data_IF_790322993596
#
_entry.id   IF_790322993596
#
_cell.length_a   1.000
_cell.length_b   1.000
_cell.length_c   1.000
_cell.angle_alpha   90.00
_cell.angle_beta   90.00
_cell.angle_gamma   90.00
#
_symmetry.space_group_name_H-M   'P 1'
#
loop_
_entity.id
_entity.type
_entity.pdbx_description
1 polymer ?
#
# COMPACT_ATOMS: atom_id res chain seq x y z
N UNK A 1 5.07 3.26 16.43
CA UNK A 1 6.16 3.56 16.88
C UNK A 1 7.09 4.84 16.48
N UNK A 2 7.93 5.31 17.62
CA UNK A 2 8.33 6.50 17.47
C UNK A 2 9.71 5.68 16.36
N UNK A 3 10.35 6.92 15.47
CA UNK A 3 11.46 6.19 14.35
C UNK A 3 12.64 5.80 15.54
N UNK A 4 13.50 6.32 16.71
CA UNK A 4 14.46 5.85 17.19
C UNK A 4 13.79 4.23 17.75
N UNK A 5 12.64 3.61 18.05
CA UNK A 5 12.42 2.59 18.47
C UNK A 5 12.53 1.53 17.11
N UNK A 6 11.86 1.87 15.89
CA UNK A 6 11.70 1.06 14.92
C UNK A 6 13.00 0.98 14.08
N UNK A 7 14.23 2.04 13.94
CA UNK A 7 15.22 1.70 13.30
C UNK A 7 16.13 0.66 13.53
N UNK A 8 16.39 0.04 14.27
CA UNK A 8 16.79 -1.31 14.81
C UNK A 8 16.24 -2.66 14.11
N UNK A 9 14.46 -2.22 14.38
CA UNK A 9 14.29 -3.61 13.42
C UNK A 9 14.25 -3.24 12.09
N UNK A 10 13.75 -1.71 11.74
CA UNK A 10 14.33 -1.46 10.08
C UNK A 10 16.08 -2.17 9.36
N UNK A 11 16.65 -2.25 10.60
CA UNK A 11 17.96 -2.74 9.94
C UNK A 11 17.89 -4.09 9.82
N UNK A 12 17.19 -4.75 10.61
CA UNK A 12 17.17 -6.44 11.03
C UNK A 12 16.34 -6.96 9.51
N UNK A 13 15.11 -6.08 9.03
CA UNK A 13 14.62 -6.27 7.67
C UNK A 13 15.20 -6.67 6.10
N UNK A 14 16.49 -5.84 6.63
CA UNK A 14 17.61 -5.94 5.56
C UNK A 14 18.69 -7.00 5.14
N UNK A 15 18.54 -7.77 6.27
CA UNK A 15 19.44 -8.78 6.61
C UNK A 15 18.84 -10.17 5.18
N UNK A 16 19.64 -10.21 4.46
CA UNK A 16 19.27 -11.31 3.19
C UNK A 16 18.86 -12.75 3.47
N UNK A 17 18.75 -13.23 4.91
CA UNK A 17 17.85 -14.48 4.98
C UNK A 17 16.27 -14.02 5.54
N UNK A 18 16.29 -12.68 5.58
CA UNK A 18 14.48 -12.27 6.31
C UNK A 18 13.94 -11.72 4.81
N UNK A 19 15.02 -11.56 3.54
CA UNK A 19 14.42 -10.73 2.60
C UNK A 19 13.16 -12.12 2.11
N UNK A 20 12.89 -13.10 2.85
CA UNK A 20 12.06 -14.00 1.95
C UNK A 20 10.72 -14.05 2.71
N UNK A 21 10.38 -13.53 3.40
CA UNK A 21 9.44 -13.29 4.65
C UNK A 21 8.58 -12.16 4.08
N UNK A 22 8.05 -11.93 3.15
CA UNK A 22 7.03 -10.82 2.95
C UNK A 22 5.45 -10.89 3.24
N UNK A 23 5.26 -10.94 4.25
CA UNK A 23 3.15 -10.66 4.53
C UNK A 23 2.85 -9.93 4.47
N UNK A 24 3.01 -9.10 3.28
CA UNK A 24 2.27 -7.83 2.57
C UNK A 24 1.02 -7.28 3.24
N UNK A 25 0.16 -8.91 2.90
CA UNK A 25 -1.28 -8.38 3.46
C UNK A 25 -1.62 -7.96 4.32
N UNK A 26 -1.20 -8.75 5.31
CA UNK A 26 -0.91 -8.76 6.91
C UNK A 26 -0.48 -7.36 7.18
N UNK A 27 0.80 -7.19 7.20
CA UNK A 27 1.81 -5.65 7.26
C UNK A 27 0.37 -4.00 6.28
N UNK A 28 -0.36 -4.31 5.36
CA UNK A 28 -1.18 -3.46 4.57
C UNK A 28 -2.94 -3.53 5.53
N UNK A 29 -3.18 -4.43 5.81
CA UNK A 29 -4.22 -4.68 6.80
C UNK A 29 -3.82 -4.34 8.50
N UNK A 30 -2.92 -4.13 8.78
CA UNK A 30 -2.39 -3.36 10.04
C UNK A 30 -2.18 -2.31 9.85
N UNK A 31 -1.66 -1.60 8.89
CA UNK A 31 -1.34 -0.34 8.71
C UNK A 31 -2.86 0.46 8.20
N UNK A 32 -4.01 0.22 7.81
CA UNK A 32 -5.25 0.23 7.44
C UNK A 32 -6.24 0.34 8.46
N UNK A 33 -6.10 -0.50 9.69
CA UNK A 33 -6.81 -0.31 10.99
C UNK A 33 -6.13 0.28 11.63
N UNK A 34 -5.56 0.87 11.65
CA UNK A 34 -4.61 1.93 12.70
C UNK A 34 -5.03 3.77 11.82
N UNK A 35 -4.52 3.72 10.17
CA UNK A 35 -4.96 4.61 9.84
C UNK A 35 -6.43 4.90 9.75
N UNK A 36 -7.31 3.79 9.83
CA UNK A 36 -9.00 4.12 9.84
C UNK A 36 -9.24 4.93 11.23
N UNK A 37 -8.28 4.53 12.36
CA UNK A 37 -8.77 5.11 13.46
C UNK A 37 -8.63 6.30 13.91
N UNK A 38 -7.92 7.21 12.76
CA UNK A 38 -7.72 8.62 12.94
C UNK A 38 -8.54 9.69 12.70
N UNK A 39 -8.57 10.60 13.23
CA UNK A 39 -9.59 11.78 13.11
C UNK A 39 -9.49 12.28 12.17
N UNK A 40 -8.88 12.67 11.20
CA UNK A 40 -8.26 13.12 10.18
C UNK A 40 -9.27 12.89 8.82
N UNK A 41 -9.96 13.83 8.09
CA UNK A 41 -11.11 13.71 7.15
C UNK A 41 -10.34 12.71 5.91
N UNK A 42 -9.34 13.40 5.24
CA UNK A 42 -8.56 11.92 4.47
C UNK A 42 -7.68 11.78 4.76
N UNK A 43 -7.22 10.06 4.45
CA UNK A 43 -6.57 8.95 4.88
C UNK A 43 -5.61 8.98 3.87
N UNK A 44 -4.23 8.62 3.18
CA UNK A 44 -3.60 8.10 2.29
C UNK A 44 -2.63 6.97 2.97
N UNK A 45 -3.17 6.11 2.25
CA UNK A 45 -1.82 4.60 2.39
C UNK A 45 -0.96 4.89 1.45
N UNK A 46 0.66 4.94 1.59
CA UNK A 46 1.14 4.26 0.23
C UNK A 46 2.23 3.51 0.98
N UNK A 47 1.95 2.26 0.09
CA UNK A 47 3.07 1.02 0.08
C UNK A 47 4.18 1.12 -0.67
N UNK A 48 5.05 0.73 -0.01
CA UNK A 48 6.86 1.00 -0.82
C UNK A 48 7.08 -0.31 -0.58
N UNK A 49 7.56 -1.31 -1.99
CA UNK A 49 7.72 -2.64 -1.81
C UNK A 49 8.75 -3.09 -2.92
N UNK A 50 9.63 -3.54 -2.79
CA UNK A 50 10.71 -4.34 -3.52
C UNK A 50 10.20 -5.91 -3.76
N UNK A 51 9.13 -6.14 -3.94
CA UNK A 51 9.12 -7.59 -4.33
C UNK A 51 7.16 -8.11 -4.04
N UNK A 52 7.27 -9.49 -4.23
CA UNK A 52 5.96 -10.26 -4.16
C UNK A 52 5.81 -10.27 -2.85
N UNK A 53 4.23 -11.39 -2.32
CA UNK A 53 4.57 -11.86 -1.08
C UNK A 53 5.30 -13.05 -1.21
N UNK A 54 5.96 -13.39 -0.13
CA UNK A 54 6.70 -14.48 -0.27
C UNK A 54 6.62 -14.73 1.52
N UNK A 55 6.38 -16.18 1.84
CA UNK A 55 7.09 -16.60 3.24
C UNK A 55 7.31 -18.10 3.03
N UNK A 56 8.67 -18.98 3.25
CA UNK A 56 8.98 -19.89 3.20
C UNK A 56 7.94 -20.84 4.40
N UNK A 57 7.71 -20.43 5.20
CA UNK A 57 7.14 -21.29 6.60
C UNK A 57 5.93 -21.64 5.96
N UNK A 58 4.56 -20.41 5.42
CA UNK A 58 3.73 -20.40 5.07
C UNK A 58 3.14 -21.48 3.59
N UNK A 59 4.25 -21.09 2.96
CA UNK A 59 4.10 -21.64 1.51
C UNK A 59 4.94 -23.36 1.56
N UNK A 60 5.10 -23.61 2.70
CA UNK A 60 5.63 -24.87 2.97
C UNK A 60 4.01 -25.81 2.95
N UNK A 61 3.22 -25.71 3.99
CA UNK A 61 2.18 -25.86 4.25
C UNK A 61 0.70 -25.28 3.52
N UNK A 62 0.60 -24.81 2.41
CA UNK A 62 0.17 -23.94 1.74
C UNK A 62 0.17 -23.81 0.46
N UNK A 63 -1.22 -23.33 -0.16
CA UNK A 63 -1.02 -23.29 -1.64
C UNK A 63 -0.12 -22.16 -1.72
N UNK A 64 0.19 -22.37 -3.20
CA UNK A 64 1.44 -21.57 -3.94
C UNK A 64 0.70 -20.16 -3.88
N UNK A 65 -0.29 -19.75 -4.31
CA UNK A 65 -1.60 -18.32 -4.04
C UNK A 65 -1.85 -17.90 -3.04
N UNK A 66 -1.28 -18.77 -1.92
CA UNK A 66 -2.18 -18.51 -0.47
C UNK A 66 -1.94 -16.75 0.14
N UNK A 67 -0.96 -16.09 -0.04
CA UNK A 67 -0.16 -14.90 0.26
C UNK A 67 -0.62 -13.71 -0.48
N UNK A 68 -0.58 -14.63 -2.02
CA UNK A 68 -0.98 -13.40 -3.46
C UNK A 68 -2.60 -13.37 -2.96
N UNK A 69 -3.39 -14.10 -2.49
CA UNK A 69 -4.68 -14.32 -2.43
C UNK A 69 -4.94 -13.22 -1.44
N UNK A 70 -4.70 -13.32 -0.53
CA UNK A 70 -4.53 -12.73 0.78
C UNK A 70 -4.71 -11.54 0.61
N UNK A 71 -3.30 -11.00 -0.17
CA UNK A 71 -2.70 -9.45 -0.64
C UNK A 71 -3.88 -8.85 -1.03
N UNK A 72 -4.48 -9.56 -2.40
CA UNK A 72 -5.12 -9.49 -3.11
C UNK A 72 -6.62 -8.89 -2.54
N UNK A 73 -7.23 -9.73 -1.71
CA UNK A 73 -8.24 -9.60 -0.71
C UNK A 73 -8.03 -8.13 0.36
N UNK A 74 -7.15 -8.01 0.75
CA UNK A 74 -6.68 -6.68 1.42
C UNK A 74 -7.08 -5.89 0.69
N UNK A 75 -6.22 -5.36 -0.67
CA UNK A 75 -6.29 -4.78 -1.64
C UNK A 75 -7.69 -4.47 -1.49
N UNK A 76 -8.41 -5.40 -1.96
CA UNK A 76 -10.02 -5.28 -2.85
C UNK A 76 -10.71 -4.63 -1.50
N UNK A 77 -10.27 -4.83 0.03
CA UNK A 77 -11.11 -4.24 0.74
C UNK A 77 -11.10 -2.55 1.29
N UNK A 78 -9.41 -2.71 0.72
CA UNK A 78 -9.40 -0.92 1.26
C UNK A 78 -9.68 0.05 0.13
N UNK A 79 -9.66 -0.56 -1.33
CA UNK A 79 -9.71 0.57 -2.06
C UNK A 79 -11.09 0.69 -2.44
N UNK A 80 -12.28 -0.61 -2.07
CA UNK A 80 -13.62 -0.51 -2.44
C UNK A 80 -14.38 -0.36 -1.13
N UNK A 81 -14.12 -0.52 0.39
CA UNK A 81 -15.05 -0.69 1.22
C UNK A 81 -14.32 0.46 2.26
N UNK A 82 -13.42 1.27 1.90
CA UNK A 82 -12.71 1.78 2.63
C UNK A 82 -12.41 3.46 2.19
N UNK A 83 -12.87 4.74 2.90
CA UNK A 83 -12.37 5.90 2.68
C UNK A 83 -11.14 6.00 2.04
N UNK A 84 -9.93 5.33 2.58
CA UNK A 84 -8.58 5.35 2.41
C UNK A 84 -8.08 5.16 1.12
N UNK A 85 -7.15 6.42 0.72
CA UNK A 85 -6.60 6.11 -0.72
C UNK A 85 -5.61 5.47 -0.45
N UNK A 86 -5.60 4.72 -1.57
CA UNK A 86 -3.94 3.51 -1.38
C UNK A 86 -3.50 3.72 -2.65
N UNK A 87 -1.82 3.56 -2.31
CA UNK A 87 -1.58 3.97 -3.46
C UNK A 87 0.22 3.30 -3.22
N UNK A 88 0.67 2.74 -4.65
CA UNK A 88 2.24 1.73 -3.98
C UNK A 88 2.78 2.03 -4.98
N UNK A 89 4.39 1.73 -4.50
CA UNK A 89 5.52 2.23 -5.76
C UNK A 89 6.28 0.89 -5.44
N UNK A 90 6.44 0.32 -6.66
CA UNK A 90 7.32 -0.82 -6.54
C UNK A 90 8.75 -1.01 -6.75
N UNK A 91 10.12 -1.25 -6.14
CA UNK A 91 11.36 -0.89 -6.26
C UNK A 91 11.41 -2.04 -7.29
N UNK A 92 12.36 -1.95 -8.54
CA UNK A 92 12.90 -3.11 -9.01
C UNK A 92 11.69 -3.91 -9.73
N UNK A 93 10.52 -4.33 -9.03
CA UNK A 93 9.50 -5.20 -9.54
C UNK A 93 7.64 -4.09 -9.41
N UNK A 94 7.25 -4.93 -10.48
CA UNK A 94 5.82 -4.25 -11.25
C UNK A 94 4.58 -4.86 -9.44
N UNK A 95 4.22 -3.94 -9.14
CA UNK A 95 2.97 -3.70 -7.98
C UNK A 95 2.09 -3.53 -8.88
N UNK A 96 1.83 -3.03 -10.11
CA UNK A 96 0.49 -2.46 -10.63
C UNK A 96 -0.49 -3.50 -10.81
N UNK A 97 0.14 -4.79 -11.08
CA UNK A 97 -0.62 -6.36 -10.86
C UNK A 97 -1.53 -6.58 -9.66
N UNK A 98 -0.96 -5.57 -8.68
CA UNK A 98 -1.69 -5.56 -7.35
C UNK A 98 -2.95 -4.43 -6.94
N UNK A 99 -2.31 -3.50 -6.91
CA UNK A 99 -2.69 -2.24 -6.28
C UNK A 99 -3.10 -1.02 -8.30
N UNK A 100 -4.49 -0.42 -7.88
CA UNK A 100 -5.13 0.35 -9.07
C UNK A 100 -4.14 1.60 -9.14
N UNK A 101 -3.66 2.17 -8.24
CA UNK A 101 -2.73 3.35 -8.38
C UNK A 101 -1.53 2.84 -7.94
N UNK A 102 -0.45 2.83 -8.98
CA UNK A 102 1.00 2.19 -8.84
C UNK A 102 1.86 2.54 -9.39
N UNK A 103 3.70 3.43 -9.17
CA UNK A 103 4.29 3.44 -10.12
C UNK A 103 5.75 2.58 -9.80
N UNK A 104 5.93 2.23 -10.72
CA UNK A 104 7.58 1.24 -10.49
C UNK A 104 8.88 1.65 -10.73
N UNK A 105 9.55 2.00 -10.03
CA UNK A 105 10.97 2.41 -10.35
C UNK A 105 12.11 1.40 -10.22
N UNK A 106 13.00 1.79 -10.93
CA UNK A 106 14.39 1.28 -11.20
C UNK A 106 14.70 0.94 -9.94
N UNK A 107 15.47 2.17 -9.45
CA UNK A 107 16.36 1.99 -8.36
C UNK A 107 15.90 2.90 -7.16
N UNK A 108 16.48 2.82 -5.91
CA UNK A 108 16.13 2.94 -4.62
C UNK A 108 16.26 5.05 -4.52
N UNK A 109 17.29 5.76 -5.68
CA UNK A 109 17.13 6.71 -5.69
C UNK A 109 16.15 7.66 -6.25
N UNK A 110 15.59 6.94 -7.09
CA UNK A 110 14.14 7.52 -7.75
C UNK A 110 12.64 7.76 -6.84
N UNK A 111 12.96 7.29 -5.47
CA UNK A 111 11.86 7.24 -4.68
C UNK A 111 10.99 8.55 -4.53
N UNK A 112 12.41 9.54 -3.61
CA UNK A 112 12.09 10.67 -3.31
C UNK A 112 11.26 11.54 -4.50
N UNK A 113 11.47 11.62 -5.55
CA UNK A 113 10.84 12.37 -6.81
C UNK A 113 9.45 11.48 -6.99
N UNK A 114 9.37 10.34 -7.00
CA UNK A 114 8.36 9.52 -7.13
C UNK A 114 7.35 9.65 -6.15
N UNK A 115 7.66 9.35 -5.26
CA UNK A 115 6.88 9.89 -3.68
C UNK A 115 5.90 11.12 -4.07
N UNK A 116 7.08 11.91 -4.39
CA UNK A 116 6.33 12.95 -4.25
C UNK A 116 5.21 13.57 -5.74
N UNK A 117 5.26 12.57 -6.92
CA UNK A 117 4.59 12.92 -8.29
C UNK A 117 3.61 11.84 -7.91
N UNK A 118 3.68 10.52 -6.88
CA UNK A 118 2.15 10.32 -6.62
C UNK A 118 1.44 10.61 -5.61
N UNK A 119 2.09 11.40 -4.48
CA UNK A 119 1.31 12.14 -3.63
C UNK A 119 0.35 13.50 -4.64
N UNK A 120 1.35 14.27 -5.50
CA UNK A 120 0.71 15.09 -6.61
C UNK A 120 -0.59 14.66 -7.24
N UNK A 121 -0.75 13.55 -7.62
CA UNK A 121 -1.75 12.79 -8.77
C UNK A 121 -2.81 12.42 -7.95
N UNK A 122 -2.30 12.44 -6.82
CA UNK A 122 -3.73 11.79 -5.82
C UNK A 122 -4.31 13.39 -5.19
N UNK A 123 -3.60 14.77 -5.21
CA UNK A 123 -4.54 15.55 -5.19
C UNK A 123 -4.90 15.87 -6.49
N UNK A 124 -4.92 15.93 -7.81
CA UNK A 124 -5.40 16.61 -8.79
C UNK A 124 -6.43 15.56 -9.35
N UNK A 125 -6.51 14.25 -9.53
CA UNK A 125 -7.66 13.77 -10.15
C UNK A 125 -9.01 13.91 -8.49
N UNK A 126 -9.05 14.31 -7.67
CA UNK A 126 -9.91 15.00 -6.98
C UNK A 126 -10.55 16.19 -7.19
N UNK A 127 -9.71 16.91 -8.00
CA UNK A 127 -10.21 18.51 -8.50
C UNK A 127 -11.14 17.73 -9.55
N UNK A 128 -10.71 16.83 -9.94
CA UNK A 128 -11.30 16.38 -11.51
C UNK A 128 -12.77 15.50 -11.57
N UNK A 129 -13.33 15.22 -10.30
CA UNK A 129 -14.11 14.07 -9.69
C UNK A 129 -15.49 15.09 -9.35
N UNK A 130 -16.32 15.15 -10.91
CA UNK A 130 -17.68 16.65 -10.81
C UNK A 130 -18.03 16.08 -9.67
N UNK A 131 -18.05 16.94 -8.64
CA UNK A 131 -18.96 16.91 -7.41
C UNK A 131 -20.34 16.38 -7.49
N UNK A 132 -21.06 15.93 -6.75
CA UNK A 132 -22.09 15.13 -7.32
C UNK A 132 -23.09 16.08 -6.42
N UNK A 133 -24.15 17.10 -7.92
CA UNK A 133 -24.70 17.84 -7.30
C UNK A 133 -25.68 17.41 -6.95
N UNK A 134 -26.18 17.75 -5.89
CA UNK A 134 -26.99 17.49 -4.83
C UNK A 134 -28.27 17.50 -6.05
N UNK A 135 -29.52 16.98 -6.23
CA UNK A 135 -30.27 16.62 -6.79
C UNK A 135 -31.16 17.80 -5.96
N UNK A 136 -31.23 18.97 -5.98
CA UNK A 136 -32.56 20.01 -5.67
C UNK A 136 -33.72 19.33 -5.58
N UNK A 137 -34.15 18.71 -5.21
CA UNK A 137 -35.67 18.38 -5.10
C UNK A 137 -36.82 19.89 -5.70
N UNK A 138 -36.81 19.50 -6.85
CA UNK A 138 -37.89 20.61 -7.41
C UNK A 138 -38.85 20.11 -6.83
N UNK A 139 -39.44 20.72 -5.82
CA UNK A 139 -41.47 21.23 -6.04
C UNK A 139 -41.96 20.20 -5.46
#
# INVERSE_FOLDING_TARGET
MPWRRARPNLGLMLREGLLKENIDGEALLWAWRRLKGRPESRKILMVISDGAPVDDSTLSVNPASYLEDHLRAVIHQIEERSPVELTAIGIGHDVGRYYQRAVTITDAEELGGTMLQALSGLFDEKQNRPGRRGKARRR
#
